data_IF_887032261226
#
_entry.id   IF_887032261226
#
_cell.length_a   1.000
_cell.length_b   1.000
_cell.length_c   1.000
_cell.angle_alpha   90.00
_cell.angle_beta   90.00
_cell.angle_gamma   90.00
#
_symmetry.space_group_name_H-M   'P 1'
#
loop_
_entity.id
_entity.type
_entity.pdbx_description
1 polymer ?
#
# COMPACT_ATOMS: atom_id res chain seq x y z
N UNK A 1 -97.80 -21.69 -19.14
CA UNK A 1 -97.57 -21.11 -17.79
C UNK A 1 -96.65 -20.10 -18.33
N UNK A 2 -96.66 -19.48 -19.22
CA UNK A 2 -96.09 -18.25 -19.11
C UNK A 2 -94.38 -17.31 -18.96
N UNK A 3 -93.96 -16.76 -19.39
CA UNK A 3 -94.70 -15.43 -20.70
C UNK A 3 -92.99 -14.45 -21.06
N UNK A 4 -93.09 -13.79 -21.70
CA UNK A 4 -91.87 -12.40 -21.65
C UNK A 4 -91.16 -12.80 -23.26
N UNK A 5 -91.32 -12.19 -24.35
CA UNK A 5 -90.24 -11.41 -25.13
C UNK A 5 -89.92 -10.13 -24.59
N UNK A 6 -89.11 -9.49 -24.53
CA UNK A 6 -88.91 -8.92 -26.29
C UNK A 6 -87.31 -8.52 -26.97
N UNK A 7 -87.20 -8.83 -27.90
CA UNK A 7 -87.25 -7.41 -29.10
C UNK A 7 -85.55 -7.03 -29.26
N UNK A 8 -85.67 -7.29 -30.36
CA UNK A 8 -84.43 -6.69 -31.53
C UNK A 8 -83.09 -6.38 -31.22
N UNK A 9 -82.58 -5.99 -32.20
CA UNK A 9 -81.28 -5.34 -32.53
C UNK A 9 -80.33 -6.12 -33.76
N UNK A 10 -79.80 -5.02 -34.96
CA UNK A 10 -79.67 -5.36 -36.15
C UNK A 10 -77.64 -5.50 -36.22
N UNK A 11 -77.77 -6.09 -37.01
CA UNK A 11 -76.28 -5.32 -37.98
C UNK A 11 -74.67 -5.97 -37.49
N UNK A 12 -73.96 -5.73 -38.70
CA UNK A 12 -73.33 -6.96 -38.90
C UNK A 12 -71.49 -6.45 -38.60
N UNK A 13 -70.36 -7.66 -38.05
CA UNK A 13 -69.27 -7.28 -38.97
C UNK A 13 -68.53 -8.41 -39.38
N UNK A 14 -67.39 -8.07 -40.53
CA UNK A 14 -67.09 -9.43 -41.61
C UNK A 14 -65.78 -9.58 -40.96
N UNK A 15 -64.63 -10.40 -41.65
CA UNK A 15 -63.79 -11.62 -41.24
C UNK A 15 -62.89 -11.43 -40.87
N UNK A 16 -62.39 -12.04 -39.65
CA UNK A 16 -60.72 -11.81 -39.76
C UNK A 16 -59.63 -13.13 -39.59
N UNK A 17 -59.48 -13.27 -41.20
CA UNK A 17 -58.05 -14.23 -41.55
C UNK A 17 -57.29 -14.75 -40.63
N UNK A 18 -56.73 -15.70 -40.33
CA UNK A 18 -55.53 -17.16 -39.67
C UNK A 18 -54.44 -16.04 -40.28
N UNK A 19 -54.00 -15.82 -39.48
CA UNK A 19 -52.23 -15.79 -39.72
C UNK A 19 -51.08 -17.19 -40.03
N UNK A 20 -50.22 -16.82 -40.67
CA UNK A 20 -49.42 -17.80 -40.93
C UNK A 20 -48.41 -17.88 -40.06
N UNK A 21 -47.46 -19.33 -40.13
CA UNK A 21 -46.87 -19.35 -38.47
C UNK A 21 -45.24 -18.17 -39.64
N UNK A 22 -44.83 -18.09 -38.45
CA UNK A 22 -43.50 -16.92 -38.18
C UNK A 22 -42.38 -17.89 -38.82
N UNK A 23 -41.46 -16.90 -39.74
CA UNK A 23 -40.30 -17.39 -39.82
C UNK A 23 -39.18 -17.40 -38.71
N UNK A 24 -38.67 -18.66 -38.91
CA UNK A 24 -37.76 -19.42 -37.47
C UNK A 24 -36.23 -18.91 -37.60
N UNK A 25 -36.26 -17.70 -37.52
CA UNK A 25 -34.40 -16.89 -38.01
C UNK A 25 -34.42 -15.65 -36.81
N UNK A 26 -34.82 -15.37 -36.04
CA UNK A 26 -33.89 -14.32 -35.63
C UNK A 26 -33.71 -14.86 -33.96
N UNK A 27 -34.05 -16.41 -33.58
CA UNK A 27 -33.63 -16.64 -32.54
C UNK A 27 -32.09 -17.10 -32.13
N UNK A 28 -30.85 -16.98 -32.97
CA UNK A 28 -29.71 -17.57 -32.45
C UNK A 28 -28.23 -16.31 -32.22
N UNK A 29 -29.02 -14.62 -33.12
CA UNK A 29 -28.06 -14.55 -32.95
C UNK A 29 -27.65 -13.63 -31.17
N UNK A 30 -28.44 -14.14 -30.69
CA UNK A 30 -28.58 -13.42 -29.01
C UNK A 30 -27.95 -14.30 -28.41
N UNK A 31 -28.29 -15.40 -28.07
CA UNK A 31 -28.09 -16.93 -27.42
C UNK A 31 -26.43 -17.02 -26.94
N UNK A 32 -25.24 -16.15 -28.26
CA UNK A 32 -24.04 -16.37 -28.30
C UNK A 32 -23.55 -15.57 -27.68
N UNK A 33 -24.31 -14.00 -27.60
CA UNK A 33 -23.73 -12.82 -26.38
C UNK A 33 -24.06 -12.70 -25.50
N UNK A 34 -25.05 -13.68 -25.24
CA UNK A 34 -25.44 -13.65 -23.16
C UNK A 34 -24.86 -15.09 -23.07
N UNK A 35 -24.22 -16.12 -23.81
CA UNK A 35 -23.26 -17.10 -22.97
C UNK A 35 -21.85 -16.82 -23.09
N UNK A 36 -21.65 -15.45 -23.69
CA UNK A 36 -20.44 -14.95 -23.56
C UNK A 36 -20.21 -13.86 -22.26
N UNK A 37 -21.43 -13.73 -21.81
CA UNK A 37 -21.06 -12.87 -20.62
C UNK A 37 -21.32 -13.67 -19.36
N UNK A 38 -22.27 -14.74 -19.32
CA UNK A 38 -22.47 -15.59 -18.55
C UNK A 38 -21.20 -16.17 -18.21
N UNK A 39 -20.32 -16.73 -19.13
CA UNK A 39 -19.20 -17.19 -19.03
C UNK A 39 -17.98 -16.40 -18.51
N UNK A 40 -18.28 -15.03 -18.63
CA UNK A 40 -17.20 -14.11 -17.57
C UNK A 40 -17.36 -13.67 -16.88
N UNK A 41 -18.87 -13.81 -16.79
CA UNK A 41 -19.10 -13.40 -14.81
C UNK A 41 -19.06 -14.63 -14.65
N UNK A 42 -18.65 -16.15 -14.49
CA UNK A 42 -18.28 -17.13 -13.75
C UNK A 42 -16.77 -17.30 -13.33
N UNK A 43 -15.71 -16.42 -14.31
CA UNK A 43 -14.38 -16.47 -14.18
C UNK A 43 -14.18 -15.34 -13.47
N UNK A 44 -14.73 -14.48 -12.91
CA UNK A 44 -14.33 -13.49 -12.06
C UNK A 44 -14.14 -13.82 -10.30
N UNK A 45 -13.95 -15.04 -10.06
CA UNK A 45 -14.00 -15.29 -8.42
C UNK A 45 -12.45 -15.92 -8.42
N UNK A 46 -11.67 -16.15 -9.84
CA UNK A 46 -10.66 -17.07 -9.34
C UNK A 46 -9.54 -15.89 -9.54
N UNK A 47 -9.23 -14.74 -9.91
CA UNK A 47 -8.37 -13.72 -10.31
C UNK A 47 -8.12 -12.80 -8.84
N UNK A 48 -8.97 -12.65 -8.07
CA UNK A 48 -8.88 -11.61 -6.82
C UNK A 48 -8.59 -12.18 -5.63
N UNK A 49 -7.02 -13.34 -6.13
CA UNK A 49 -6.43 -13.75 -5.25
C UNK A 49 -5.27 -13.01 -5.19
N UNK A 50 -5.44 -11.91 -5.23
CA UNK A 50 -4.24 -10.60 -4.73
C UNK A 50 -3.39 -11.49 -3.76
N UNK A 51 -2.47 -11.56 -4.29
CA UNK A 51 -1.19 -12.45 -3.45
C UNK A 51 -0.69 -10.77 -2.28
N UNK A 52 -1.58 -11.03 -1.44
CA UNK A 52 -1.19 -10.16 -0.27
C UNK A 52 0.39 -10.84 0.65
N UNK A 53 1.46 -10.75 -0.46
CA UNK A 53 2.71 -10.70 0.90
C UNK A 53 2.54 -9.77 1.03
N UNK A 54 2.56 -10.15 2.55
CA UNK A 54 2.71 -9.02 3.80
C UNK A 54 4.23 -8.99 3.70
N UNK A 55 4.38 -7.22 3.20
CA UNK A 55 5.46 -7.05 2.68
C UNK A 55 6.03 -6.64 4.06
N UNK A 56 7.22 -7.23 4.52
CA UNK A 56 7.63 -7.22 5.65
C UNK A 56 8.75 -5.59 5.77
N UNK A 57 7.80 -4.15 6.98
CA UNK A 57 8.34 -2.97 6.77
C UNK A 57 9.33 -2.68 6.67
N UNK A 58 10.13 -3.63 7.41
CA UNK A 58 11.36 -3.75 7.85
C UNK A 58 12.51 -4.26 6.98
N UNK A 59 12.11 -4.94 6.27
CA UNK A 59 13.01 -5.40 4.77
C UNK A 59 13.91 -4.10 4.60
N UNK A 60 15.28 -4.55 3.90
CA UNK A 60 15.64 -3.43 3.56
C UNK A 60 16.28 -2.06 4.49
N UNK A 61 16.30 -2.75 5.70
CA UNK A 61 16.61 -1.92 6.72
C UNK A 61 18.28 -1.40 7.37
N UNK A 62 19.35 -1.59 6.40
CA UNK A 62 20.33 -1.57 5.85
C UNK A 62 21.21 -0.27 6.13
N UNK A 63 22.60 -0.50 6.01
CA UNK A 63 23.91 0.96 5.73
C UNK A 63 23.37 1.88 4.61
N UNK A 64 23.22 0.64 3.60
CA UNK A 64 22.82 1.59 2.16
C UNK A 64 21.67 2.59 2.25
N UNK A 65 20.64 2.09 2.45
CA UNK A 65 19.39 3.26 2.68
C UNK A 65 20.13 4.23 3.53
N UNK A 66 20.25 3.85 4.90
CA UNK A 66 20.78 4.48 5.65
C UNK A 66 21.77 5.59 5.36
N UNK A 67 22.52 5.50 4.55
CA UNK A 67 23.80 6.21 3.63
C UNK A 67 23.07 7.11 2.43
N UNK A 68 21.80 6.50 1.66
CA UNK A 68 20.71 6.89 0.30
C UNK A 68 20.70 7.69 1.27
N UNK A 69 19.97 7.96 2.33
CA UNK A 69 19.15 8.71 3.28
C UNK A 69 19.80 10.64 3.71
N UNK A 70 21.25 10.30 3.98
CA UNK A 70 21.74 11.03 4.32
C UNK A 70 21.94 11.73 3.20
N UNK A 71 22.23 11.25 2.08
CA UNK A 71 23.08 12.21 0.92
C UNK A 71 21.92 12.85 0.54
N UNK A 72 20.24 12.25 0.46
CA UNK A 72 19.05 12.81 0.40
C UNK A 72 18.95 14.39 1.04
N UNK A 73 19.16 14.51 2.48
CA UNK A 73 19.01 15.28 3.42
C UNK A 73 19.97 16.02 3.16
N UNK A 74 21.69 15.89 2.80
CA UNK A 74 22.67 16.71 2.35
C UNK A 74 22.10 17.68 1.55
N UNK A 75 21.69 16.85 0.02
CA UNK A 75 21.62 17.85 -0.93
C UNK A 75 19.94 18.58 -0.70
N UNK A 76 19.00 17.83 -0.26
CA UNK A 76 17.41 18.63 -0.38
C UNK A 76 16.98 19.06 1.08
N UNK A 77 18.12 18.98 2.21
CA UNK A 77 17.22 18.98 3.63
C UNK A 77 15.98 18.35 4.09
N UNK A 78 14.61 18.63 3.69
CA UNK A 78 13.57 18.57 3.67
C UNK A 78 13.28 17.81 2.38
N UNK A 79 13.55 16.53 1.68
CA UNK A 79 13.18 16.10 0.34
C UNK A 79 11.46 15.66 0.51
N UNK A 80 10.66 15.18 1.58
CA UNK A 80 9.33 15.27 1.41
C UNK A 80 8.89 16.88 1.58
N UNK A 81 9.32 17.77 1.69
CA UNK A 81 8.64 18.66 1.82
C UNK A 81 7.62 19.46 0.29
N UNK A 82 6.47 19.92 0.70
CA UNK A 82 5.78 20.01 -0.56
C UNK A 82 5.82 21.07 -0.68
N UNK A 83 6.00 21.79 -2.23
CA UNK A 83 5.77 23.09 -3.07
C UNK A 83 5.19 23.26 -3.83
N UNK A 84 4.94 24.63 -4.11
CA UNK A 84 4.08 25.54 -5.11
C UNK A 84 4.56 26.78 -5.66
N UNK A 85 3.78 27.52 -6.68
CA UNK A 85 4.24 28.59 -6.75
C UNK A 85 4.63 29.50 -6.20
N UNK A 86 3.88 29.32 -4.75
CA UNK A 86 4.02 30.11 -3.57
C UNK A 86 5.27 29.68 -2.63
N UNK A 87 5.90 28.97 -3.10
CA UNK A 87 6.85 28.32 -1.77
C UNK A 87 6.39 27.09 -0.98
N UNK A 88 6.57 27.07 0.10
CA UNK A 88 6.79 25.34 0.66
C UNK A 88 5.05 25.26 1.02
N UNK A 89 4.32 24.41 0.78
CA UNK A 89 3.38 23.77 1.17
C UNK A 89 2.84 23.44 2.58
N UNK A 90 2.55 24.10 3.57
CA UNK A 90 2.13 23.53 5.09
C UNK A 90 0.69 23.14 4.85
N UNK A 91 0.22 21.77 4.77
CA UNK A 91 -1.13 21.38 4.97
C UNK A 91 -1.94 21.42 3.35
N UNK A 92 -1.39 21.48 1.77
CA UNK A 92 -2.07 21.30 0.54
C UNK A 92 -1.28 20.69 0.09
N UNK A 93 -2.13 20.17 -1.30
CA UNK A 93 -1.08 19.33 -2.61
C UNK A 93 -0.13 20.16 -2.87
N UNK A 94 1.21 20.10 -2.60
CA UNK A 94 1.98 20.39 -3.43
C UNK A 94 2.88 19.24 -4.64
N UNK A 95 3.95 19.65 -5.34
CA UNK A 95 4.67 18.89 -5.16
C UNK A 95 5.98 18.51 -4.77
N UNK A 96 6.00 17.35 -4.37
CA UNK A 96 7.48 16.82 -3.50
C UNK A 96 8.70 17.85 -4.12
N UNK A 97 9.55 18.08 -3.10
CA UNK A 97 10.91 18.96 -3.74
C UNK A 97 11.55 17.60 -4.38
N UNK A 98 11.77 16.46 -3.59
CA UNK A 98 12.30 15.36 -4.52
C UNK A 98 11.43 13.84 -4.02
N UNK A 99 10.72 13.38 -4.89
CA UNK A 99 9.91 12.03 -4.51
C UNK A 99 10.89 10.82 -4.44
N UNK A 100 12.18 10.45 -5.00
CA UNK A 100 12.82 9.55 -4.76
C UNK A 100 13.46 9.67 -3.71
N UNK A 101 14.15 10.58 -3.37
CA UNK A 101 14.80 10.82 -1.69
C UNK A 101 13.41 11.27 -0.39
N UNK A 102 12.34 11.32 -0.65
CA UNK A 102 11.14 11.21 0.14
C UNK A 102 10.74 9.67 0.14
N UNK A 103 10.91 8.96 -0.52
CA UNK A 103 10.54 7.24 -0.33
C UNK A 103 11.77 6.76 0.41
N UNK A 104 12.69 7.57 -0.08
CA UNK A 104 13.86 7.22 1.41
C UNK A 104 14.01 7.60 2.43
N UNK A 105 13.43 8.47 2.79
CA UNK A 105 13.26 9.09 4.28
C UNK A 105 11.87 8.66 4.81
N UNK A 106 11.08 8.57 3.84
CA UNK A 106 9.53 7.88 4.73
C UNK A 106 10.16 6.39 4.58
N UNK A 107 11.23 5.30 4.49
CA UNK A 107 11.73 4.65 4.48
C UNK A 107 12.55 4.67 6.05
N UNK A 108 13.61 5.10 5.46
CA UNK A 108 14.60 5.65 6.69
C UNK A 108 13.74 6.10 8.25
N UNK A 109 12.40 6.75 7.94
CA UNK A 109 11.90 6.56 9.42
C UNK A 109 11.23 5.69 9.92
N UNK A 110 10.43 4.79 9.12
CA UNK A 110 10.30 3.50 9.43
C UNK A 110 10.94 2.38 9.87
N UNK A 111 12.83 2.69 9.10
CA UNK A 111 13.57 1.30 9.89
C UNK A 111 13.91 1.81 11.32
N UNK A 112 13.90 3.27 11.81
CA UNK A 112 14.02 3.74 12.70
C UNK A 112 13.03 3.11 14.05
N UNK A 113 12.01 3.40 13.17
CA UNK A 113 10.59 2.50 14.10
C UNK A 113 10.81 1.08 14.27
N UNK A 114 11.28 -0.21 13.21
CA UNK A 114 11.83 -1.36 13.10
C UNK A 114 12.75 -1.77 14.14
N UNK A 115 13.58 -0.34 14.16
CA UNK A 115 15.16 -0.89 15.42
C UNK A 115 14.22 -0.98 16.22
N UNK A 116 13.37 0.14 17.05
CA UNK A 116 13.12 0.21 18.61
C UNK A 116 11.83 -0.96 18.76
N UNK A 117 11.19 -1.73 17.93
CA UNK A 117 10.59 -2.78 18.08
C UNK A 117 11.35 -3.94 18.89
N UNK A 118 10.51 -4.31 20.21
CA UNK A 118 10.94 -5.13 20.80
C UNK A 118 10.14 -6.62 20.20
N UNK A 119 10.95 -7.36 19.51
CA UNK A 119 10.47 -8.91 18.97
C UNK A 119 10.84 -9.85 19.90
N UNK A 120 10.10 -9.97 20.44
CA UNK A 120 9.87 -11.61 21.93
C UNK A 120 9.98 -12.64 20.31
N UNK A 121 11.16 -13.61 20.70
CA UNK A 121 11.56 -15.15 20.71
C UNK A 121 11.96 -14.73 18.79
N UNK A 122 12.43 -13.95 18.39
CA UNK A 122 13.06 -14.15 16.96
C UNK A 122 11.80 -13.98 15.61
N UNK A 123 10.84 -13.43 16.23
CA UNK A 123 9.60 -13.49 15.38
C UNK A 123 9.68 -12.36 14.17
N UNK A 124 10.53 -11.41 14.37
CA UNK A 124 10.71 -10.44 13.45
C UNK A 124 12.10 -9.98 13.29
N UNK A 125 12.34 -9.55 11.70
CA UNK A 125 13.62 -9.58 11.21
C UNK A 125 14.08 -8.25 11.33
N UNK A 126 14.36 -7.92 12.10
CA UNK A 126 14.84 -5.84 12.23
C UNK A 126 16.09 -6.24 12.31
N UNK A 127 16.88 -4.92 11.73
CA UNK A 127 18.45 -4.39 11.90
C UNK A 127 18.15 -3.63 13.10
N UNK A 128 18.42 -4.35 14.84
CA UNK A 128 18.28 -3.52 15.61
C UNK A 128 19.74 -2.47 16.10
N UNK A 129 20.64 -2.53 14.69
CA UNK A 129 21.75 -1.53 14.58
C UNK A 129 21.15 -0.65 14.27
N UNK A 130 20.25 -0.41 12.66
CA UNK A 130 19.92 0.17 11.75
C UNK A 130 20.38 1.95 12.56
N UNK A 131 21.19 2.20 11.59
CA UNK A 131 21.93 3.82 12.05
C UNK A 131 22.56 4.01 13.29
N UNK A 132 23.38 2.55 13.70
CA UNK A 132 23.81 3.17 14.95
C UNK A 132 25.65 2.75 14.60
N UNK A 133 25.51 2.12 13.43
CA UNK A 133 26.62 0.87 13.49
C UNK A 133 27.93 1.73 13.97
N UNK A 134 27.86 3.01 13.28
CA UNK A 134 29.59 4.18 13.72
C UNK A 134 29.30 4.24 15.16
N UNK A 135 28.22 4.69 15.46
CA UNK A 135 27.91 4.84 16.92
C UNK A 135 28.82 3.69 17.64
N UNK A 136 27.94 2.53 17.56
CA UNK A 136 28.84 1.51 18.18
C UNK A 136 30.15 1.21 17.90
N UNK A 137 30.87 1.29 16.89
CA UNK A 137 32.19 0.92 16.32
C UNK A 137 33.19 2.12 17.16
N UNK A 138 32.24 3.77 17.72
CA UNK A 138 33.54 4.58 18.18
C UNK A 138 33.34 4.32 19.45
N UNK A 139 32.30 3.83 20.36
CA UNK A 139 31.80 3.72 21.41
C UNK A 139 32.65 2.42 21.82
N UNK A 140 32.61 1.71 20.99
CA UNK A 140 33.78 0.11 20.95
C UNK A 140 35.24 0.87 21.19
N UNK A 141 35.28 1.90 20.50
CA UNK A 141 36.88 2.18 20.76
C UNK A 141 37.10 2.75 22.13
N UNK A 142 36.27 3.47 22.64
CA UNK A 142 36.40 4.07 24.08
C UNK A 142 36.04 3.01 25.25
N UNK A 143 36.27 1.84 24.60
CA UNK A 143 35.68 0.48 26.27
C UNK A 143 37.03 -0.39 25.57
N UNK A 144 38.20 0.51 24.83
CA UNK A 144 39.51 -0.33 24.89
C UNK A 144 40.23 -0.39 26.45
N UNK A 145 41.04 -1.74 26.38
CA UNK A 145 41.74 -1.83 27.47
C UNK A 145 42.61 -0.60 27.71
N UNK A 146 43.23 0.11 26.77
CA UNK A 146 43.71 1.11 27.28
C UNK A 146 43.44 2.46 27.19
N UNK A 147 41.90 2.73 26.85
CA UNK A 147 40.87 3.70 27.44
C UNK A 147 40.50 3.55 28.94
N UNK A 148 40.43 2.37 29.08
CA UNK A 148 39.87 2.15 30.43
C UNK A 148 41.30 1.96 31.03
N UNK A 149 42.74 2.08 31.24
CA UNK A 149 43.88 2.10 31.81
C UNK A 149 44.01 3.46 32.00
N UNK A 150 43.73 4.66 30.67
CA UNK A 150 43.59 5.78 30.95
C UNK A 150 42.52 6.34 31.94
N UNK A 151 41.50 6.03 31.82
CA UNK A 151 40.28 6.71 32.57
C UNK A 151 40.64 6.37 33.79
N UNK A 152 40.82 5.20 34.50
CA UNK A 152 41.58 4.93 36.14
C UNK A 152 42.94 5.13 35.99
N UNK A 153 43.58 5.48 35.20
CA UNK A 153 45.21 6.15 35.80
C UNK A 153 44.60 7.50 35.61
N UNK A 154 43.69 8.50 35.52
CA UNK A 154 43.45 9.99 35.52
C UNK A 154 42.35 9.54 37.37
N UNK A 155 41.47 8.85 37.19
CA UNK A 155 40.34 8.49 38.52
C UNK A 155 41.05 8.51 39.72
N UNK A 156 42.63 7.53 39.57
CA UNK A 156 43.02 7.36 40.61
C UNK A 156 44.11 8.44 41.07
N UNK A 157 44.69 9.41 40.07
CA UNK A 157 45.09 10.29 40.30
C UNK A 157 44.34 11.60 41.02
N UNK A 158 43.04 11.47 40.66
CA UNK A 158 42.51 12.99 41.17
C UNK A 158 41.81 12.51 42.29
N UNK A 159 41.75 11.20 42.82
CA UNK A 159 41.80 10.50 44.30
C UNK A 159 43.13 10.69 44.96
N UNK A 160 44.16 11.18 44.60
CA UNK A 160 45.88 11.49 45.12
C UNK A 160 46.28 10.13 45.32
N UNK A 161 46.03 9.25 44.52
CA UNK A 161 46.88 7.90 44.63
C UNK A 161 47.76 7.73 43.62
N UNK A 162 47.85 8.60 42.20
CA UNK A 162 48.84 9.19 41.32
C UNK A 162 49.52 10.07 41.78
N UNK A 163 51.06 9.96 41.93
CA UNK A 163 52.23 10.67 42.11
C UNK A 163 52.96 11.52 40.29
#
# INVERSE_FOLDING_TARGET
AQDQRPVASSSPARPLSRPPPLPRVVAMASAMKVLLIAAAALSAEAALAGLKYKQDPCAGCDGTLAQAYQTCALEHGDPCAETNEAGLVVGGQGTKKDVGCCLRKEKHDRCLECKSMDCQYATCHVNKNYYSEYEMVEDAKTRTKEAYKAHDSKAMKAAGWGL
#
